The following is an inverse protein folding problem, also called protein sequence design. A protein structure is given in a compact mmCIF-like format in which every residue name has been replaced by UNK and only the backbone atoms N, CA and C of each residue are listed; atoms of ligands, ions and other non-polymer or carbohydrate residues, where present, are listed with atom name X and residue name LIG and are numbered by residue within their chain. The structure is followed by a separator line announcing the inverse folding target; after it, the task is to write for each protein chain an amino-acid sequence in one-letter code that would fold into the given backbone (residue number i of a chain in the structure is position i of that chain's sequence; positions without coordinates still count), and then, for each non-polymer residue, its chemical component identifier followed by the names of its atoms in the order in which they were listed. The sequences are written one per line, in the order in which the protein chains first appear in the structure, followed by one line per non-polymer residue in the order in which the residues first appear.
data_IF_452238032453
#
_entry.id   IF_452238032453
#
_cell.length_a   1.000
_cell.length_b   1.000
_cell.length_c   1.000
_cell.angle_alpha   90.00
_cell.angle_beta   90.00
_cell.angle_gamma   90.00
#
_symmetry.space_group_name_H-M   'P 1'
#
loop_
_entity.id
_entity.type
_entity.pdbx_description
1 polymer ?
#
# COMPACT_ATOMS: atom_id res chain seq x y z
N UNK A 1 13.67 -23.99 33.79
CA UNK A 1 13.48 -22.86 32.84
C UNK A 1 11.56 -23.41 32.50
N UNK A 2 11.19 -24.32 32.19
CA UNK A 2 9.18 -24.12 32.08
C UNK A 2 8.54 -23.44 32.99
N UNK A 3 9.08 -23.91 34.07
CA UNK A 3 8.18 -23.08 35.41
C UNK A 3 8.54 -21.80 35.33
N UNK A 4 9.29 -20.92 34.42
CA UNK A 4 9.52 -19.41 34.56
C UNK A 4 8.94 -19.08 33.26
N UNK A 5 8.57 -20.13 32.31
CA UNK A 5 7.85 -19.43 31.50
C UNK A 5 6.40 -19.29 31.78
N UNK A 6 5.97 -20.12 32.32
CA UNK A 6 4.48 -20.19 32.98
C UNK A 6 3.79 -19.06 33.53
N UNK A 7 4.68 -18.71 33.88
CA UNK A 7 4.76 -17.03 35.45
C UNK A 7 4.14 -16.00 33.97
N UNK A 8 5.18 -15.88 32.83
CA UNK A 8 4.57 -14.68 31.84
C UNK A 8 2.97 -14.93 31.17
N UNK A 9 2.41 -16.27 31.19
CA UNK A 9 1.09 -16.52 30.56
C UNK A 9 0.11 -16.14 31.63
N UNK A 10 0.47 -16.21 33.20
CA UNK A 10 -0.81 -15.56 34.32
C UNK A 10 -1.22 -14.59 33.96
N UNK A 11 -0.12 -13.93 33.83
CA UNK A 11 0.10 -11.70 33.71
C UNK A 11 -1.33 -11.93 32.00
N UNK A 12 -0.95 -12.54 31.15
CA UNK A 12 -1.73 -11.87 29.80
C UNK A 12 -2.72 -12.48 30.14
N UNK A 13 -3.33 -13.64 30.31
CA UNK A 13 -4.77 -14.37 31.13
C UNK A 13 -5.22 -13.13 31.70
N UNK A 14 -4.78 -12.81 32.63
CA UNK A 14 -5.78 -11.66 33.52
C UNK A 14 -5.86 -10.39 33.09
N UNK A 15 -5.00 -9.84 32.21
CA UNK A 15 -5.09 -8.42 31.51
C UNK A 15 -6.05 -8.81 30.43
N UNK A 16 -6.48 -10.19 29.48
CA UNK A 16 -7.44 -10.44 28.98
C UNK A 16 -8.83 -11.01 29.51
N UNK A 17 -8.68 -11.17 30.72
CA UNK A 17 -9.98 -11.16 31.56
C UNK A 17 -10.34 -9.90 31.75
N UNK A 18 -9.76 -9.01 31.69
CA UNK A 18 -10.15 -7.85 32.63
C UNK A 18 -10.71 -6.90 31.36
N UNK A 19 -10.49 -7.09 30.19
CA UNK A 19 -10.85 -5.99 28.53
C UNK A 19 -11.96 -6.72 27.58
N UNK A 20 -12.08 -8.01 28.17
CA UNK A 20 -13.87 -8.60 27.38
C UNK A 20 -14.55 -9.14 28.29
N UNK A 21 -15.76 -8.60 28.62
CA UNK A 21 -16.72 -9.10 29.38
C UNK A 21 -18.15 -9.68 28.99
N UNK A 22 -17.52 -10.10 27.37
CA UNK A 22 -18.75 -10.73 26.17
C UNK A 22 -18.04 -11.96 25.79
N UNK A 23 -17.28 -13.14 25.94
CA UNK A 23 -17.03 -14.39 25.33
C UNK A 23 -16.99 -14.87 26.57
N UNK A 24 -17.72 -15.92 26.37
CA UNK A 24 -17.72 -16.42 28.08
C UNK A 24 -16.43 -17.48 28.21
N UNK A 25 -16.15 -17.01 29.46
CA UNK A 25 -15.37 -17.43 30.24
C UNK A 25 -15.07 -19.21 30.46
N UNK A 26 -16.33 -20.02 30.46
CA UNK A 26 -16.37 -21.25 30.43
C UNK A 26 -15.60 -21.70 29.66
N UNK A 27 -15.49 -21.12 28.41
CA UNK A 27 -14.85 -22.25 26.88
C UNK A 27 -12.94 -21.98 27.35
N UNK A 28 -12.98 -20.91 27.96
CA UNK A 28 -11.28 -20.65 28.28
C UNK A 28 -11.07 -21.67 29.15
N UNK A 29 -11.85 -21.64 30.31
CA UNK A 29 -11.71 -22.19 31.68
C UNK A 29 -11.03 -24.08 31.40
N UNK A 30 -12.54 -24.40 30.11
CA UNK A 30 -11.92 -25.49 30.33
C UNK A 30 -10.47 -25.53 29.36
N UNK A 31 -10.49 -25.02 28.40
CA UNK A 31 -8.81 -24.84 27.53
C UNK A 31 -7.98 -25.08 28.82
N UNK A 32 -7.98 -23.88 29.54
CA UNK A 32 -6.78 -24.01 30.97
C UNK A 32 -6.46 -25.70 32.03
N UNK A 33 -8.13 -25.65 32.22
CA UNK A 33 -8.25 -27.48 32.74
C UNK A 33 -7.55 -28.51 31.95
N UNK A 34 -7.64 -28.46 30.53
CA UNK A 34 -7.28 -29.27 29.86
C UNK A 34 -5.23 -29.03 29.79
N UNK A 35 -4.78 -27.90 29.69
CA UNK A 35 -3.66 -27.64 29.60
C UNK A 35 -2.76 -28.01 31.34
N UNK A 36 -3.42 -27.90 32.19
CA UNK A 36 -3.18 -28.08 33.53
C UNK A 36 -3.03 -30.24 33.70
N UNK A 37 -4.00 -30.55 32.97
CA UNK A 37 -4.16 -32.37 33.31
C UNK A 37 -3.34 -32.72 31.92
N UNK A 38 -3.22 -32.25 31.24
CA UNK A 38 -1.66 -32.67 30.25
C UNK A 38 -0.40 -32.37 31.20
N UNK A 39 -0.84 -31.56 31.79
CA UNK A 39 1.08 -31.07 32.48
C UNK A 39 1.51 -31.52 33.57
N UNK A 40 0.20 -32.33 34.64
CA UNK A 40 0.43 -33.24 35.41
C UNK A 40 0.36 -34.62 34.88
N UNK A 41 0.00 -35.34 33.90
CA UNK A 41 0.05 -36.22 33.09
C UNK A 41 1.80 -36.23 32.41
N UNK A 42 2.59 -35.21 32.24
CA UNK A 42 3.31 -35.33 31.95
C UNK A 42 4.38 -35.51 33.09
N UNK A 43 4.52 -34.98 34.13
CA UNK A 43 5.08 -34.70 35.64
C UNK A 43 4.60 -36.45 36.20
N UNK A 44 3.97 -36.94 36.26
CA UNK A 44 3.19 -38.47 36.27
C UNK A 44 4.16 -39.42 36.20
N UNK A 45 4.17 -39.45 34.57
CA UNK A 45 5.19 -40.21 33.51
C UNK A 45 6.30 -39.87 33.89
N UNK A 46 7.09 -39.14 34.64
CA UNK A 46 8.19 -39.19 34.92
C UNK A 46 9.06 -39.35 36.18
N UNK A 47 7.67 -39.58 37.24
CA UNK A 47 8.33 -39.84 38.55
C UNK A 47 8.04 -41.65 38.36
N UNK A 48 7.35 -42.43 37.67
CA UNK A 48 7.13 -44.04 37.59
C UNK A 48 8.23 -44.83 36.77
N UNK A 49 9.09 -43.99 35.53
CA UNK A 49 10.23 -45.06 35.02
C UNK A 49 10.94 -45.72 35.61
N UNK A 50 11.10 -46.83 35.52
CA UNK A 50 12.30 -47.84 35.99
C UNK A 50 13.19 -47.58 34.91
N UNK A 51 14.38 -47.90 34.79
CA UNK A 51 15.74 -48.02 34.01
C UNK A 51 15.19 -48.76 32.44
N UNK A 52 14.28 -49.81 32.32
CA UNK A 52 14.35 -50.37 31.00
C UNK A 52 13.10 -50.21 30.17
N UNK A 53 12.67 -48.93 30.77
CA UNK A 53 11.63 -48.35 29.80
C UNK A 53 11.73 -46.59 29.24
N UNK A 54 12.89 -46.38 29.61
CA UNK A 54 12.90 -45.05 28.99
C UNK A 54 12.73 -44.68 27.85
N UNK A 55 13.44 -44.90 27.29
CA UNK A 55 13.40 -44.43 25.72
C UNK A 55 12.13 -44.28 25.02
N UNK A 56 11.33 -45.70 25.24
CA UNK A 56 9.61 -45.58 25.02
C UNK A 56 9.20 -44.23 25.85
N UNK A 57 9.52 -43.84 27.10
CA UNK A 57 9.29 -43.03 27.58
C UNK A 57 9.57 -41.40 27.07
N UNK A 58 10.05 -41.18 26.82
CA UNK A 58 11.09 -40.31 26.33
C UNK A 58 10.41 -39.82 25.33
N UNK A 59 10.20 -40.91 24.24
CA UNK A 59 9.96 -40.42 23.27
C UNK A 59 7.88 -40.06 22.97
N UNK A 60 7.53 -40.17 23.70
CA UNK A 60 6.52 -40.14 24.04
C UNK A 60 6.13 -38.39 24.88
N UNK A 61 7.14 -38.11 25.68
CA UNK A 61 7.35 -36.64 26.47
C UNK A 61 7.95 -35.74 25.28
N UNK A 62 8.91 -36.13 24.48
CA UNK A 62 8.98 -35.41 23.12
C UNK A 62 7.86 -34.95 21.96
N UNK A 63 7.01 -36.05 21.83
CA UNK A 63 5.73 -35.86 20.97
C UNK A 63 4.58 -34.69 22.14
N UNK A 64 4.77 -34.66 22.64
CA UNK A 64 3.43 -34.18 23.91
C UNK A 64 4.22 -32.58 24.01
N UNK A 65 5.57 -32.60 24.04
CA UNK A 65 6.29 -31.14 24.16
C UNK A 65 5.75 -30.33 22.64
N UNK A 66 6.01 -31.36 21.45
CA UNK A 66 5.62 -30.31 20.29
C UNK A 66 4.41 -30.36 20.08
N UNK A 67 3.11 -31.06 20.29
CA UNK A 67 2.00 -30.63 20.54
C UNK A 67 1.41 -29.38 21.45
N UNK A 68 2.18 -29.74 22.40
CA UNK A 68 2.06 -28.39 23.32
C UNK A 68 2.70 -26.87 23.12
N UNK A 69 3.68 -26.84 21.93
CA UNK A 69 4.45 -25.49 21.77
C UNK A 69 3.45 -25.71 20.47
N UNK A 70 3.21 -26.42 19.80
CA UNK A 70 1.82 -26.23 18.44
C UNK A 70 1.05 -25.49 18.96
N UNK A 71 -0.17 -26.01 20.31
CA UNK A 71 -0.94 -25.32 20.51
C UNK A 71 -0.70 -23.99 21.51
N UNK A 72 0.21 -23.65 21.52
CA UNK A 72 0.44 -22.26 22.34
C UNK A 72 1.12 -21.19 21.47
N UNK A 73 1.61 -21.79 20.12
CA UNK A 73 1.73 -20.59 18.89
C UNK A 73 0.37 -20.62 18.27
N UNK A 74 -0.89 -21.57 18.14
CA UNK A 74 -1.83 -21.25 17.34
C UNK A 74 -2.63 -20.14 18.64
N UNK A 75 -2.77 -20.39 19.76
CA UNK A 75 -3.22 -19.61 20.94
C UNK A 75 -2.83 -18.50 20.27
N UNK A 76 -1.46 -17.97 20.60
CA UNK A 76 -0.60 -16.81 20.15
C UNK A 76 -1.16 -16.09 18.75
N UNK A 77 -1.29 -17.00 17.89
CA UNK A 77 -1.72 -16.84 16.82
C UNK A 77 -3.61 -15.81 17.04
N UNK A 78 -3.91 -16.83 17.32
CA UNK A 78 -5.80 -16.84 17.56
C UNK A 78 -5.48 -15.45 18.42
N UNK A 79 -5.55 -15.36 19.75
CA UNK A 79 -5.39 -14.06 20.14
C UNK A 79 -5.01 -13.11 19.37
N UNK A 80 -3.82 -12.87 18.63
CA UNK A 80 -3.63 -11.57 17.96
C UNK A 80 -4.15 -11.68 16.22
N UNK A 81 -4.72 -12.34 16.34
CA UNK A 81 -5.60 -12.71 15.09
C UNK A 81 -7.01 -11.88 15.60
N UNK A 82 -7.52 -12.12 17.04
CA UNK A 82 -8.30 -11.38 17.67
C UNK A 82 -8.54 -10.15 17.87
N UNK A 83 -7.14 -9.45 18.51
CA UNK A 83 -6.64 -8.45 18.74
C UNK A 83 -6.59 -7.46 17.63
N UNK A 84 -6.26 -8.32 16.62
CA UNK A 84 -6.40 -7.11 14.96
C UNK A 84 -7.79 -7.38 14.84
N UNK A 85 -8.82 -8.23 15.38
CA UNK A 85 -10.33 -8.41 14.72
C UNK A 85 -10.61 -9.01 13.54
N UNK A 86 -9.36 -10.06 13.19
CA UNK A 86 -9.00 -10.23 12.15
C UNK A 86 -9.94 -11.53 11.91
N UNK A 87 -11.11 -12.15 13.19
CA UNK A 87 -11.51 -13.39 13.37
C UNK A 87 -12.94 -12.66 13.90
N UNK A 88 -13.76 -12.88 12.85
CA UNK A 88 -15.11 -13.11 12.64
C UNK A 88 -16.26 -13.76 13.67
N UNK A 89 -15.85 -15.01 13.48
CA UNK A 89 -16.62 -16.07 14.05
C UNK A 89 -16.11 -16.87 15.43
N UNK A 90 -16.17 -17.72 16.40
CA UNK A 90 -15.33 -18.84 16.97
C UNK A 90 -14.73 -19.72 16.33
N UNK A 91 -15.65 -20.14 14.70
CA UNK A 91 -15.37 -21.37 13.99
C UNK A 91 -14.27 -21.17 13.15
N UNK A 92 -13.72 -19.34 13.25
CA UNK A 92 -12.28 -19.40 12.60
C UNK A 92 -11.33 -19.21 13.23
N UNK A 93 -10.99 -19.52 15.05
CA UNK A 93 -10.00 -19.88 15.62
C UNK A 93 -8.99 -21.21 15.28
N UNK A 94 -8.23 -20.95 15.04
CA UNK A 94 -7.05 -22.15 14.23
C UNK A 94 -6.85 -23.04 15.53
N UNK A 95 -7.19 -22.67 16.48
CA UNK A 95 -7.01 -23.33 18.17
C UNK A 95 -8.13 -24.34 17.94
N UNK A 96 -9.13 -23.70 17.34
CA UNK A 96 -10.67 -24.76 17.98
C UNK A 96 -10.21 -25.57 16.61
N UNK A 97 -9.54 -25.39 15.31
CA UNK A 97 -9.99 -26.85 14.38
C UNK A 97 -8.42 -27.49 14.27
N UNK A 98 -7.36 -27.39 14.98
CA UNK A 98 -6.86 -27.95 15.36
C UNK A 98 -7.15 -29.15 17.05
N UNK A 99 -8.17 -28.75 17.82
CA UNK A 99 -8.69 -29.54 18.80
C UNK A 99 -9.28 -30.34 18.31
N UNK A 100 -10.20 -30.14 17.09
CA UNK A 100 -11.18 -31.08 16.19
C UNK A 100 -10.52 -32.22 15.82
N UNK A 101 -9.04 -31.39 14.88
CA UNK A 101 -8.11 -32.84 14.34
C UNK A 101 -7.96 -33.87 15.57
N UNK A 102 -7.61 -33.62 16.41
CA UNK A 102 -6.78 -34.11 17.35
C UNK A 102 -7.87 -35.08 18.04
N UNK A 103 -8.98 -34.64 18.48
CA UNK A 103 -9.72 -35.67 18.82
C UNK A 103 -10.08 -36.58 17.98
N UNK A 104 -10.24 -36.47 16.70
CA UNK A 104 -10.64 -37.16 15.13
C UNK A 104 -9.77 -38.37 15.21
N UNK A 105 -8.18 -38.22 15.66
CA UNK A 105 -7.55 -39.01 15.57
C UNK A 105 -6.90 -39.79 16.37
N UNK A 106 -7.80 -39.90 18.04
CA UNK A 106 -7.90 -40.63 19.06
C UNK A 106 -8.80 -41.75 19.23
N UNK A 107 -9.83 -41.16 18.36
CA UNK A 107 -11.43 -41.81 18.44
C UNK A 107 -10.81 -42.84 17.55
N UNK A 108 -9.94 -43.31 16.42
CA UNK A 108 -9.54 -44.22 15.24
C UNK A 108 -8.79 -45.38 16.47
N UNK A 109 -8.17 -45.21 17.05
CA UNK A 109 -6.98 -45.78 17.87
C UNK A 109 -7.79 -46.67 19.04
N UNK A 110 -8.51 -46.71 19.40
CA UNK A 110 -8.69 -47.20 21.18
C UNK A 110 -10.26 -48.33 20.46
N UNK A 111 -10.13 -49.23 19.57
CA UNK A 111 -10.92 -50.54 19.51
C UNK A 111 -9.73 -51.65 18.67
N UNK A 112 -9.44 -52.45 19.82
CA UNK A 112 -9.39 -53.72 19.75
C UNK A 112 -8.34 -54.82 21.05
N UNK A 113 -9.08 -55.42 22.42
CA UNK A 113 -8.16 -55.92 22.86
C UNK A 113 -8.25 -57.86 22.26
N UNK A 114 -7.10 -57.84 22.22
CA UNK A 114 -6.94 -59.26 21.76
C UNK A 114 -6.36 -60.35 22.63
N UNK A 115 -8.10 -60.99 23.56
CA UNK A 115 -7.06 -61.91 24.25
C UNK A 115 -6.87 -62.91 23.71
N UNK A 116 -5.57 -63.62 23.39
CA UNK A 116 -4.97 -65.08 23.53
C UNK A 116 -4.97 -66.02 24.94
N UNK A 117 -5.92 -66.90 25.22
CA UNK A 117 -5.40 -68.38 25.70
C UNK A 117 -4.73 -69.19 24.80
N UNK A 118 -3.95 -70.13 25.37
CA UNK A 118 -2.54 -70.41 24.15
C UNK A 118 -3.04 -71.92 24.42
N UNK A 119 -2.46 -72.90 23.76
CA UNK A 119 -2.39 -74.42 23.43
C UNK A 119 -1.57 -74.74 22.61
N UNK A 120 -0.58 -75.74 22.33
CA UNK A 120 0.80 -76.32 22.27
C UNK A 120 0.65 -77.30 21.64
N UNK A 121 1.94 -77.79 21.11
CA UNK A 121 2.68 -78.84 19.82
C UNK A 121 2.04 -78.98 18.51
N UNK A 122 2.96 -79.34 17.06
CA UNK A 122 4.43 -79.47 17.35
C UNK A 122 5.17 -80.03 15.74
N UNK A 123 6.02 -79.70 15.88
CA UNK A 123 6.90 -80.65 15.16
C UNK A 123 6.77 -80.46 13.93
N UNK A 124 7.18 -80.39 12.52
CA UNK A 124 8.86 -79.92 12.36
C UNK A 124 8.71 -78.75 11.32
N UNK A 125 9.94 -78.29 10.51
CA UNK A 125 11.66 -78.79 9.90
C UNK A 125 12.59 -78.11 9.71
N UNK A 126 13.54 -78.68 8.79
CA UNK A 126 15.03 -77.90 8.69
C UNK A 126 15.03 -78.46 7.02
N UNK A 127 15.66 -77.91 6.01
CA UNK A 127 16.22 -77.23 5.98
C UNK A 127 16.84 -76.31 5.50
N UNK A 128 18.06 -75.47 5.43
CA UNK A 128 19.21 -74.48 4.51
C UNK A 128 18.66 -73.42 3.69
N UNK A 129 18.94 -72.84 2.88
CA UNK A 129 20.64 -72.10 2.90
C UNK A 129 21.49 -70.59 2.95
N UNK A 130 22.15 -70.50 3.00
CA UNK A 130 23.16 -69.34 2.83
C UNK A 130 22.04 -68.26 1.32
N UNK A 131 22.55 -66.97 1.52
CA UNK A 131 23.08 -66.37 0.72
C UNK A 131 23.49 -64.95 1.17
N UNK A 132 25.03 -64.23 0.93
CA UNK A 132 25.33 -63.35 1.24
C UNK A 132 25.45 -62.43 -0.05
N UNK A 133 24.36 -60.95 -0.04
CA UNK A 133 24.83 -60.25 -1.58
C UNK A 133 24.17 -59.37 -1.59
N UNK A 134 24.77 -57.84 -1.77
CA UNK A 134 24.88 -56.64 -2.19
C UNK A 134 23.18 -56.12 -2.59
N UNK A 135 22.47 -55.45 -1.55
CA UNK A 135 21.66 -54.07 -1.94
C UNK A 135 22.17 -53.06 -1.70
N UNK A 136 23.12 -52.05 -2.41
CA UNK A 136 23.28 -50.43 -1.84
C UNK A 136 22.68 -49.68 -3.29
N UNK A 137 21.54 -48.51 -2.35
CA UNK A 137 21.34 -48.15 -3.41
C UNK A 137 19.76 -47.90 -3.60
N UNK A 138 18.64 -47.53 -2.04
CA UNK A 138 17.64 -46.58 -2.45
C UNK A 138 17.72 -45.65 -1.66
N UNK A 139 18.37 -44.66 -2.99
CA UNK A 139 18.16 -42.59 -2.93
C UNK A 139 16.58 -42.96 -2.58
N UNK A 140 16.13 -41.94 -1.64
CA UNK A 140 14.64 -41.45 -0.86
C UNK A 140 14.56 -40.62 -2.21
N UNK A 141 14.53 -40.87 -3.42
CA UNK A 141 13.42 -40.22 -4.58
C UNK A 141 12.14 -40.31 -4.03
N UNK A 142 12.01 -39.75 -2.52
CA UNK A 142 10.60 -39.05 -2.01
C UNK A 142 10.11 -38.35 -3.99
N UNK A 143 8.95 -39.19 -3.89
CA UNK A 143 7.99 -39.03 -5.35
C UNK A 143 7.03 -37.62 -4.84
N UNK A 144 7.43 -36.19 -4.64
CA UNK A 144 7.13 -35.19 -4.63
C UNK A 144 5.27 -35.39 -5.58
N UNK A 145 4.36 -35.85 -5.20
CA UNK A 145 3.43 -36.21 -5.96
C UNK A 145 2.68 -35.19 -5.94
N UNK A 146 1.84 -34.56 -7.31
CA UNK A 146 1.60 -33.49 -8.03
C UNK A 146 0.25 -32.84 -6.88
N UNK A 147 -0.22 -33.61 -5.74
CA UNK A 147 -1.42 -33.79 -5.10
C UNK A 147 -0.89 -32.56 -3.91
N UNK A 148 0.39 -32.59 -3.41
CA UNK A 148 1.00 -31.71 -2.75
C UNK A 148 0.59 -30.24 -3.08
N UNK A 149 1.16 -29.68 -4.13
CA UNK A 149 1.15 -28.31 -4.87
C UNK A 149 -0.01 -27.66 -5.32
N UNK A 150 -1.25 -28.36 -4.91
CA UNK A 150 -2.41 -27.99 -5.02
C UNK A 150 -2.86 -27.39 -3.39
N UNK A 151 -1.92 -27.60 -2.21
CA UNK A 151 -2.28 -26.77 -0.89
C UNK A 151 -1.75 -25.26 -1.30
N UNK A 152 -0.61 -25.41 -1.92
CA UNK A 152 -0.14 -23.91 -1.84
C UNK A 152 -0.53 -23.17 -2.69
N UNK A 153 -1.38 -23.52 -3.43
CA UNK A 153 -2.47 -22.43 -4.17
C UNK A 153 -3.23 -21.55 -3.70
N UNK A 154 -3.05 -21.69 -2.27
CA UNK A 154 -4.19 -20.58 -1.36
C UNK A 154 -2.79 -19.56 -1.31
N UNK A 155 -1.91 -19.42 -0.88
CA UNK A 155 -0.86 -18.71 -0.44
C UNK A 155 -0.87 -17.65 -1.01
N UNK A 156 -1.29 -16.94 -2.73
CA UNK A 156 -1.31 -16.31 -3.39
C UNK A 156 -2.89 -15.44 -4.01
N UNK A 157 -3.69 -16.44 -2.69
CA UNK A 157 -5.34 -15.26 -2.85
C UNK A 157 -5.07 -14.40 -1.96
N UNK A 158 -4.52 -14.29 -0.67
CA UNK A 158 -4.48 -13.61 0.10
C UNK A 158 -4.34 -12.02 -0.68
N UNK A 159 -2.86 -12.43 -1.32
CA UNK A 159 -2.53 -10.80 -1.68
C UNK A 159 -3.60 -10.21 -2.85
N UNK A 160 -4.50 -11.25 -3.87
CA UNK A 160 -5.21 -10.62 -4.38
C UNK A 160 -6.53 -10.09 -3.89
N UNK A 161 -7.08 -10.68 -2.68
CA UNK A 161 -8.11 -10.23 -1.89
C UNK A 161 -7.74 -8.98 -0.96
N UNK A 162 -6.66 -9.09 -0.59
CA UNK A 162 -5.99 -7.44 -0.02
C UNK A 162 -6.22 -6.37 -0.71
N UNK A 163 -5.72 -6.78 -2.64
CA UNK A 163 -5.77 -5.58 -3.68
C UNK A 163 -6.52 -5.72 -3.96
N UNK A 164 -7.54 -6.13 -3.50
CA UNK A 164 -9.18 -6.22 -4.16
C UNK A 164 -10.14 -5.45 -3.10
N UNK A 165 -9.85 -4.54 -1.94
CA UNK A 165 -10.28 -3.65 -1.28
C UNK A 165 -9.94 -2.29 -1.44
N UNK A 166 -10.90 -1.73 -1.13
CA UNK A 166 -10.48 0.00 -1.06
C UNK A 166 -11.17 0.29 0.26
N UNK A 167 -10.00 0.79 0.93
CA UNK A 167 -10.17 1.61 2.49
C UNK A 167 -10.60 3.22 1.95
N UNK A 168 -11.38 3.64 2.87
CA UNK A 168 -11.46 5.19 2.70
C UNK A 168 -10.40 5.37 3.36
N UNK A 169 -10.53 6.82 2.87
CA UNK A 169 -8.59 7.60 3.52
C UNK A 169 -9.38 8.95 4.25
N UNK A 170 -8.76 8.90 4.99
CA UNK A 170 -8.25 10.71 5.90
C UNK A 170 -8.61 11.68 5.20
N UNK A 171 -9.59 11.17 3.95
CA UNK A 171 -9.78 12.95 2.88
C UNK A 171 -11.02 14.11 2.85
N UNK A 172 -11.27 14.93 3.06
CA UNK A 172 -12.38 15.60 2.76
C UNK A 172 -13.52 14.78 1.94
N UNK A 173 -12.80 14.52 0.81
CA UNK A 173 -13.74 13.72 -0.65
C UNK A 173 -14.16 12.41 -0.03
N UNK A 174 -13.43 11.41 1.05
CA UNK A 174 -13.94 10.31 1.56
C UNK A 174 -15.13 10.60 2.31
N UNK A 175 -14.57 11.18 3.35
CA UNK A 175 -15.75 12.06 4.41
C UNK A 175 -16.80 12.50 3.88
N UNK A 176 -17.00 13.29 2.98
CA UNK A 176 -18.16 13.96 2.45
C UNK A 176 -19.31 12.80 1.68
N UNK A 177 -18.64 12.08 2.21
CA UNK A 177 -19.53 10.00 1.56
C UNK A 177 -20.52 10.35 2.70
N UNK A 178 -20.16 10.97 3.85
CA UNK A 178 -21.24 10.53 5.33
C UNK A 178 -22.01 12.13 5.38
N UNK A 179 -22.09 12.69 4.65
CA UNK A 179 -22.70 14.30 4.99
C UNK A 179 -24.10 14.38 4.67
N UNK A 180 -24.96 14.51 5.56
CA UNK A 180 -26.56 14.48 5.74
C UNK A 180 -26.73 12.76 6.10
N UNK A 181 -26.01 11.97 7.05
CA UNK A 181 -26.03 10.89 7.51
C UNK A 181 -26.67 11.24 8.62
N UNK A 182 -28.02 10.98 9.54
CA UNK A 182 -28.71 11.16 10.56
C UNK A 182 -27.67 11.07 12.02
N UNK A 183 -27.13 9.75 11.56
CA UNK A 183 -25.90 9.13 12.48
C UNK A 183 -25.42 10.05 13.17
N UNK A 184 -25.03 11.01 12.76
CA UNK A 184 -23.48 12.06 13.27
C UNK A 184 -24.33 13.26 14.25
N UNK A 185 -25.70 13.36 13.62
CA UNK A 185 -26.04 14.56 13.93
C UNK A 185 -26.21 15.64 13.09
N UNK A 186 -26.93 16.91 13.43
CA UNK A 186 -26.73 18.32 12.86
C UNK A 186 -25.68 18.80 12.65
N UNK A 187 -24.76 19.35 13.88
CA UNK A 187 -24.13 20.43 14.11
C UNK A 187 -22.71 19.57 13.23
N UNK A 188 -22.44 18.11 13.38
CA UNK A 188 -21.42 17.53 12.64
C UNK A 188 -21.40 17.76 10.99
N UNK A 189 -22.69 17.40 10.96
CA UNK A 189 -23.16 17.58 9.24
C UNK A 189 -22.74 19.11 8.59
N UNK A 190 -22.93 19.70 9.62
CA UNK A 190 -22.45 21.41 9.43
C UNK A 190 -21.23 21.92 8.73
N UNK A 191 -20.31 21.16 10.17
CA UNK A 191 -18.92 21.31 9.91
C UNK A 191 -18.57 20.83 8.83
N UNK A 192 -18.68 19.18 8.29
CA UNK A 192 -18.48 18.62 7.26
C UNK A 192 -18.71 19.45 6.46
N UNK A 193 -19.97 19.74 5.94
CA UNK A 193 -20.23 20.69 4.71
C UNK A 193 -19.24 21.42 4.82
N UNK A 194 -19.16 22.86 5.71
CA UNK A 194 -18.31 23.82 5.76
C UNK A 194 -16.32 23.14 5.43
N UNK A 195 -16.54 22.40 5.63
CA UNK A 195 -14.65 21.63 5.56
C UNK A 195 -14.92 21.25 3.58
N UNK A 196 -15.86 20.50 3.35
CA UNK A 196 -15.98 20.59 1.97
C UNK A 196 -16.02 21.45 0.77
N UNK A 197 -16.36 22.53 1.78
CA UNK A 197 -16.77 23.98 0.80
C UNK A 197 -14.86 24.42 0.71
N UNK A 198 -14.32 24.32 2.11
CA UNK A 198 -13.05 25.25 2.55
C UNK A 198 -12.16 24.46 1.41
N UNK A 199 -12.52 22.91 1.14
CA UNK A 199 -11.29 22.22 0.31
C UNK A 199 -11.62 22.85 -1.21
N UNK A 200 -12.98 22.51 -1.26
CA UNK A 200 -13.32 22.98 -3.05
C UNK A 200 -12.84 24.51 -3.29
N UNK A 201 -12.93 25.25 -2.24
CA UNK A 201 -12.43 26.87 -2.69
C UNK A 201 -11.23 27.31 -2.51
N UNK A 202 -10.28 26.38 -1.81
CA UNK A 202 -9.05 26.22 -2.04
C UNK A 202 -7.98 25.17 -2.57
N UNK A 203 -8.79 24.46 -3.12
CA UNK A 203 -8.16 23.61 -4.11
C UNK A 203 -8.29 24.43 -5.45
N UNK A 204 -9.56 24.88 -5.93
CA UNK A 204 -9.98 26.20 -7.04
C UNK A 204 -8.91 27.05 -7.30
N UNK A 205 -8.73 27.68 -6.44
CA UNK A 205 -7.89 28.84 -5.83
C UNK A 205 -6.10 28.23 -6.35
N UNK A 206 -6.16 27.47 -5.64
CA UNK A 206 -4.33 26.85 -6.26
C UNK A 206 -4.67 26.14 -7.58
N UNK A 207 -5.44 25.59 -8.12
CA UNK A 207 -5.63 25.36 -9.60
C UNK A 207 -5.63 26.57 -10.43
N UNK A 208 -6.26 27.72 -9.95
CA UNK A 208 -5.92 28.97 -10.64
C UNK A 208 -4.82 30.17 -10.69
N UNK A 209 -3.74 30.01 -9.86
CA UNK A 209 -2.45 29.95 -9.34
C UNK A 209 -1.84 29.71 -10.46
N UNK A 210 -1.65 28.32 -10.37
CA UNK A 210 -1.33 27.09 -11.59
C UNK A 210 -1.59 27.53 -12.29
N UNK A 211 -2.59 27.83 -12.95
CA UNK A 211 -2.74 28.01 -14.72
C UNK A 211 -2.42 29.31 -14.39
N UNK A 212 -2.07 30.85 -14.08
CA UNK A 212 -1.38 32.27 -13.94
C UNK A 212 -0.06 31.59 -14.21
N UNK A 213 0.80 30.79 -13.64
CA UNK A 213 2.07 31.08 -13.55
C UNK A 213 2.54 30.85 -14.44
N UNK A 214 2.45 30.35 -15.97
CA UNK A 214 2.95 30.04 -17.17
C UNK A 214 3.23 31.26 -17.99
N UNK A 215 2.37 32.09 -17.77
CA UNK A 215 1.96 33.28 -18.67
C UNK A 215 3.27 34.40 -18.31
N UNK A 216 3.46 34.10 -16.41
CA UNK A 216 3.92 35.69 -16.05
C UNK A 216 5.83 34.99 -16.21
N UNK A 217 5.91 33.87 -16.53
CA UNK A 217 7.82 33.23 -16.90
C UNK A 217 8.33 33.06 -17.90
N UNK A 218 7.57 33.36 -18.95
CA UNK A 218 8.21 32.91 -20.22
C UNK A 218 9.21 34.12 -20.63
N UNK A 219 10.02 34.05 -19.92
CA UNK A 219 11.28 34.55 -20.62
C UNK A 219 11.49 34.14 -22.01
N UNK A 220 11.68 33.42 -22.51
CA UNK A 220 11.85 32.67 -23.54
C UNK A 220 10.67 33.12 -24.87
N UNK A 221 10.12 33.67 -25.07
CA UNK A 221 9.25 34.13 -25.94
C UNK A 221 10.14 34.57 -27.59
N UNK A 222 9.30 34.29 -28.30
CA UNK A 222 10.08 34.69 -29.91
C UNK A 222 10.42 36.38 -29.57
N UNK A 223 9.41 36.96 -29.03
CA UNK A 223 9.26 38.47 -28.95
C UNK A 223 11.00 38.84 -27.78
N UNK A 224 11.22 38.14 -26.89
CA UNK A 224 12.06 37.97 -26.00
C UNK A 224 13.84 37.88 -27.05
N UNK A 225 13.89 36.59 -27.42
CA UNK A 225 14.43 36.91 -28.64
C UNK A 225 15.16 37.53 -29.42
N UNK A 226 13.74 38.34 -30.50
CA UNK A 226 13.80 40.03 -30.73
C UNK A 226 14.62 40.69 -29.96
N UNK A 227 14.21 40.57 -28.66
CA UNK A 227 14.66 42.41 -28.33
C UNK A 227 15.76 41.70 -27.58
N UNK A 228 16.83 40.64 -27.34
CA UNK A 228 18.23 40.02 -26.93
C UNK A 228 18.74 40.32 -28.18
N UNK A 229 18.40 39.76 -29.70
CA UNK A 229 18.55 40.38 -30.84
C UNK A 229 19.40 41.58 -31.30
N UNK A 230 17.98 42.56 -30.67
CA UNK A 230 18.36 44.00 -31.27
C UNK A 230 19.30 45.00 -29.97
N UNK A 231 19.38 44.16 -29.04
CA UNK A 231 20.46 44.68 -27.95
C UNK A 231 21.72 44.29 -28.52
N UNK A 232 21.63 43.33 -29.05
CA UNK A 232 23.18 42.52 -29.10
C UNK A 232 23.46 43.48 -30.35
N UNK A 233 22.56 43.97 -31.07
CA UNK A 233 23.13 44.48 -32.30
C UNK A 233 23.56 46.19 -32.01
N UNK A 234 22.60 46.46 -30.83
CA UNK A 234 23.12 48.11 -30.69
C UNK A 234 24.28 48.18 -29.53
N UNK A 235 24.80 47.16 -28.94
CA UNK A 235 25.57 46.93 -28.04
C UNK A 235 27.13 47.04 -27.90
N UNK A 236 28.09 47.80 -27.77
CA UNK A 236 29.26 47.89 -27.94
C UNK A 236 30.19 46.14 -27.26
N UNK A 237 31.06 45.63 -28.32
CA UNK A 237 31.62 44.49 -28.37
C UNK A 237 32.29 43.71 -26.54
N UNK A 238 32.55 45.34 -26.41
CA UNK A 238 33.43 44.92 -24.64
C UNK A 238 32.29 44.46 -23.64
N UNK A 239 31.16 45.50 -23.80
CA UNK A 239 29.76 45.16 -23.03
C UNK A 239 29.30 43.91 -23.61
N UNK A 240 29.31 43.36 -24.71
CA UNK A 240 28.86 42.06 -25.25
C UNK A 240 30.04 40.96 -24.75
N UNK A 241 31.46 41.56 -24.83
CA UNK A 241 32.26 40.59 -24.07
C UNK A 241 32.16 40.05 -22.56
N UNK A 242 31.67 41.29 -21.97
CA UNK A 242 31.83 41.44 -20.20
C UNK A 242 30.38 41.05 -19.97
N UNK A 243 29.23 40.23 -20.93
CA UNK A 243 28.04 39.80 -20.98
C UNK A 243 28.55 38.62 -20.87
N UNK A 244 29.21 38.14 -22.07
CA UNK A 244 29.37 36.62 -22.42
C UNK A 244 30.59 36.27 -21.36
N UNK A 245 31.33 36.55 -20.76
CA UNK A 245 31.94 36.06 -19.39
C UNK A 245 31.56 36.46 -18.53
N UNK A 246 30.13 36.02 -18.20
CA UNK A 246 29.41 36.47 -16.95
C UNK A 246 30.37 37.07 -16.28
N UNK A 247 30.57 38.41 -16.49
CA UNK A 247 31.17 38.93 -15.69
C UNK A 247 30.51 39.84 -14.80
N UNK A 248 30.16 39.54 -13.59
CA UNK A 248 28.88 40.46 -12.16
C UNK A 248 29.13 41.40 -11.98
N UNK A 249 29.86 42.39 -12.95
CA UNK A 249 30.73 43.98 -12.28
C UNK A 249 29.15 44.64 -13.18
N UNK A 250 28.46 43.98 -14.41
CA UNK A 250 27.93 44.51 -14.79
C UNK A 250 26.32 45.26 -14.41
N UNK A 251 25.97 46.70 -13.48
CA UNK A 251 25.18 47.19 -13.19
C UNK A 251 23.87 47.74 -14.12
N UNK A 252 24.39 48.11 -15.69
CA UNK A 252 23.09 48.64 -16.51
C UNK A 252 23.00 47.32 -17.22
N UNK A 253 23.26 45.92 -17.57
CA UNK A 253 22.75 44.87 -18.49
C UNK A 253 22.37 44.04 -17.47
N UNK A 254 22.18 44.21 -16.34
CA UNK A 254 22.19 43.13 -15.41
C UNK A 254 21.11 42.05 -15.76
N UNK A 255 19.45 42.54 -16.63
CA UNK A 255 19.30 41.51 -17.03
C UNK A 255 19.26 40.46 -17.94
N UNK A 256 20.22 40.79 -18.99
CA UNK A 256 20.72 40.43 -20.26
C UNK A 256 21.95 39.29 -19.50
N UNK A 257 22.67 39.54 -18.26
CA UNK A 257 23.79 39.07 -17.80
C UNK A 257 22.95 37.98 -17.19
N UNK A 258 21.69 38.39 -16.24
CA UNK A 258 21.04 36.97 -15.58
C UNK A 258 20.48 36.10 -16.42
N UNK A 259 19.65 36.56 -17.61
CA UNK A 259 18.81 35.78 -18.63
C UNK A 259 20.11 34.53 -19.18
N UNK A 260 21.87 34.94 -19.48
CA UNK A 260 22.48 34.28 -20.51
C UNK A 260 22.99 33.23 -18.99
N UNK A 261 23.01 33.73 -17.75
CA UNK A 261 23.90 32.95 -16.48
C UNK A 261 22.53 31.66 -16.56
N UNK A 262 21.44 32.10 -16.13
CA UNK A 262 20.21 31.10 -16.04
C UNK A 262 19.87 30.23 -17.18
N UNK A 263 20.27 30.26 -18.57
CA UNK A 263 20.45 29.60 -19.54
C UNK A 263 21.20 28.97 -20.00
N UNK A 264 22.75 29.77 -19.56
CA UNK A 264 23.95 28.96 -19.58
C UNK A 264 24.39 27.89 -18.42
N UNK A 265 23.70 28.18 -17.39
CA UNK A 265 23.56 26.83 -16.12
C UNK A 265 22.37 25.95 -16.71
N UNK A 266 21.24 25.88 -17.12
CA UNK A 266 20.40 25.27 -17.49
C UNK A 266 20.81 23.75 -18.65
N UNK A 267 21.67 24.79 -19.46
CA UNK A 267 22.14 23.94 -20.62
C UNK A 267 23.27 23.31 -20.56
N UNK A 268 23.99 23.64 -18.89
CA UNK A 268 25.56 23.02 -18.76
C UNK A 268 25.70 21.60 -19.31
N UNK A 269 26.62 20.77 -19.91
CA UNK A 269 26.75 19.23 -19.96
C UNK A 269 27.49 18.81 -18.93
N UNK A 270 26.87 17.88 -18.68
CA UNK A 270 27.27 16.68 -18.25
C UNK A 270 28.86 16.16 -18.49
N UNK A 271 29.89 16.65 -17.88
CA UNK A 271 31.14 16.06 -18.13
C UNK A 271 31.25 14.39 -18.43
N UNK A 272 30.48 13.61 -17.94
CA UNK A 272 30.33 11.84 -18.27
C UNK A 272 29.77 11.68 -19.47
N UNK A 273 28.39 12.09 -19.66
CA UNK A 273 27.77 11.87 -20.90
C UNK A 273 27.20 12.62 -22.03
N UNK A 274 27.64 13.54 -22.03
CA UNK A 274 27.67 14.47 -22.96
C UNK A 274 25.80 15.34 -22.71
N UNK A 275 25.27 14.83 -21.53
CA UNK A 275 23.66 15.33 -21.71
C UNK A 275 23.60 16.42 -20.78
N UNK A 276 23.02 17.55 -20.98
CA UNK A 276 22.38 18.94 -20.35
C UNK A 276 21.76 18.37 -19.51
N UNK A 277 22.36 18.82 -17.89
CA UNK A 277 21.80 18.75 -16.60
C UNK A 277 20.44 19.30 -16.51
N UNK A 278 20.43 20.57 -16.98
CA UNK A 278 18.97 21.22 -16.25
C UNK A 278 17.52 20.19 -17.01
N UNK A 279 17.52 20.02 -18.69
CA UNK A 279 16.38 19.09 -19.04
C UNK A 279 16.72 17.52 -18.38
N UNK A 280 17.40 17.08 -18.18
CA UNK A 280 17.77 15.94 -17.55
C UNK A 280 16.57 15.67 -16.02
N UNK A 281 16.97 16.78 -15.39
CA UNK A 281 16.61 17.24 -13.85
C UNK A 281 14.60 17.41 -14.28
N UNK A 282 14.80 18.35 -15.64
CA UNK A 282 12.82 19.06 -15.94
C UNK A 282 12.30 16.95 -16.05
N UNK A 283 12.58 16.45 -16.74
CA UNK A 283 12.41 15.21 -17.06
C UNK A 283 11.95 14.43 -15.77
N UNK A 284 13.12 14.02 -14.98
CA UNK A 284 13.02 13.49 -13.68
C UNK A 284 11.72 13.81 -13.05
N UNK A 285 11.89 15.23 -12.91
CA UNK A 285 10.75 15.68 -12.25
C UNK A 285 9.80 15.60 -12.93
N UNK A 286 9.28 16.07 -13.66
CA UNK A 286 8.26 15.70 -15.00
C UNK A 286 7.72 14.06 -14.77
N UNK A 287 8.65 13.05 -14.80
CA UNK A 287 8.12 12.20 -15.12
C UNK A 287 7.23 11.60 -12.93
N UNK A 288 8.31 12.08 -11.81
CA UNK A 288 7.66 12.12 -10.66
C UNK A 288 6.01 12.57 -10.24
N UNK A 289 6.01 13.88 -10.81
CA UNK A 289 4.89 14.48 -11.00
C UNK A 289 3.50 13.71 -11.53
N UNK A 290 4.12 13.29 -12.63
CA UNK A 290 3.15 12.67 -13.74
C UNK A 290 2.78 11.47 -12.67
N UNK A 291 3.73 10.31 -12.05
CA UNK A 291 3.16 9.57 -11.43
C UNK A 291 2.49 9.84 -10.48
N UNK A 292 2.60 10.90 -9.67
CA UNK A 292 2.13 11.26 -8.40
C UNK A 292 0.61 11.47 -9.02
N UNK A 293 0.23 12.61 -9.69
CA UNK A 293 -0.96 12.88 -9.82
C UNK A 293 -1.85 11.56 -10.44
N UNK A 294 -1.05 10.81 -11.33
CA UNK A 294 -1.96 8.98 -11.75
C UNK A 294 -2.20 8.52 -10.53
N UNK A 295 -1.55 8.66 -9.08
CA UNK A 295 -2.00 7.89 -8.35
C UNK A 295 -2.74 8.84 -7.88
N UNK A 296 -3.09 9.60 -7.32
CA UNK A 296 -4.15 10.24 -6.51
C UNK A 296 -5.45 10.10 -7.76
N UNK A 297 -5.37 10.18 -9.31
CA UNK A 297 -6.58 10.24 -9.99
C UNK A 297 -7.12 8.57 -10.36
N UNK A 298 -6.10 7.90 -10.18
CA UNK A 298 -6.47 6.14 -9.54
C UNK A 298 -7.22 6.02 -8.40
N UNK A 299 -7.09 6.23 -7.20
CA UNK A 299 -7.55 6.22 -5.69
C UNK A 299 -9.04 6.83 -6.05
N UNK A 300 -8.98 7.72 -6.46
CA UNK A 300 -10.38 8.53 -7.01
C UNK A 300 -11.09 8.13 -8.00
N UNK A 301 -10.94 7.34 -8.84
CA UNK A 301 -11.31 6.24 -9.82
C UNK A 301 -11.77 5.19 -8.78
N UNK A 302 -10.90 3.97 -7.97
CA UNK A 302 -11.14 3.17 -7.11
C UNK A 302 -12.04 3.35 -5.90
N UNK A 303 -12.11 4.39 -5.22
CA UNK A 303 -13.21 5.25 -4.53
C UNK A 303 -14.33 4.93 -5.24
N UNK A 304 -14.53 5.87 -6.57
CA UNK A 304 -16.04 5.44 -7.32
C UNK A 304 -16.33 4.34 -7.31
N UNK A 305 -15.49 3.16 -7.70
CA UNK A 305 -15.73 1.75 -8.42
C UNK A 305 -16.20 1.19 -7.04
N UNK A 306 -15.62 0.95 -5.81
CA UNK A 306 -15.75 0.76 -4.48
C UNK A 306 -17.39 0.78 -4.20
N UNK A 307 -17.99 2.76 -4.27
CA UNK A 307 -18.89 3.00 -3.65
C UNK A 307 -19.92 2.93 -4.92
N UNK A 308 -19.53 2.48 -5.66
CA UNK A 308 -20.92 1.98 -7.31
C UNK A 308 -20.98 0.41 -6.62
N UNK A 309 -19.95 -0.24 -6.03
CA UNK A 309 -20.28 -1.38 -5.98
C UNK A 309 -20.77 -1.61 -4.61
N UNK A 310 -20.79 -1.25 -3.62
CA UNK A 310 -21.34 -1.39 -2.87
C UNK A 310 -23.08 -0.47 -2.87
N UNK A 311 -23.55 0.07 -3.50
CA UNK A 311 -24.69 0.54 -3.95
C UNK A 311 -25.64 -0.42 -3.87
N UNK A 312 -26.61 -0.47 -3.09
CA UNK A 312 -28.02 -1.54 -2.74
C UNK A 312 -28.90 -0.71 -3.48
N UNK A 313 -29.52 -0.89 -4.74
CA UNK A 313 -31.08 -0.25 -5.39
C UNK A 313 -32.02 -0.21 -4.42
N UNK A 314 -32.18 -1.36 -3.58
CA UNK A 314 -33.51 -1.72 -2.90
C UNK A 314 -33.44 -0.70 -1.57
N UNK A 315 -32.66 -0.24 -0.96
CA UNK A 315 -32.04 0.24 0.23
C UNK A 315 -32.27 1.79 -0.18
N UNK A 316 -33.24 2.63 0.62
CA UNK A 316 -33.93 3.62 0.60
C UNK A 316 -32.76 4.72 1.46
N UNK A 317 -32.06 4.14 2.35
CA UNK A 317 -31.00 5.16 3.27
C UNK A 317 -30.07 4.44 3.70
N UNK A 318 -28.77 4.63 3.70
CA UNK A 318 -27.52 4.74 4.19
C UNK A 318 -27.56 3.34 5.61
N UNK A 319 -27.11 2.77 5.77
CA UNK A 319 -27.30 2.14 6.93
C UNK A 319 -25.92 1.75 7.42
N UNK A 320 -25.03 1.78 8.25
CA UNK A 320 -23.86 1.25 8.89
C UNK A 320 -24.10 0.77 10.15
N UNK A 321 -24.10 -0.44 9.81
CA UNK A 321 -24.03 -1.21 11.08
C UNK A 321 -22.52 -1.21 12.23
N UNK A 322 -22.92 -1.30 13.58
CA UNK A 322 -22.08 -1.57 14.20
C UNK A 322 -21.80 -2.74 14.79
N UNK A 323 -20.43 -3.20 14.60
CA UNK A 323 -20.32 -4.31 15.00
C UNK A 323 -18.55 -4.51 16.14
N UNK A 324 -18.60 -4.69 17.37
CA UNK A 324 -17.45 -4.51 17.90
C UNK A 324 -16.54 -3.94 17.51
N UNK A 325 -16.77 -2.72 17.71
CA UNK A 325 -15.56 -1.22 17.13
C UNK A 325 -15.84 -1.12 15.61
N UNK A 326 -15.64 -2.12 14.86
CA UNK A 326 -16.19 -1.72 13.73
C UNK A 326 -17.19 -1.28 12.82
N UNK A 327 -17.31 -0.75 12.02
CA UNK A 327 -18.47 0.12 11.23
C UNK A 327 -18.48 -1.07 9.74
N UNK A 328 -19.72 -1.08 9.46
CA UNK A 328 -19.90 -2.24 8.14
C UNK A 328 -20.65 -1.40 7.13
N UNK A 329 -20.70 -1.22 6.20
CA UNK A 329 -21.63 -0.12 4.92
C UNK A 329 -22.37 -1.32 4.73
N UNK A 330 -23.54 -1.64 4.93
CA UNK A 330 -24.31 -2.60 4.32
C UNK A 330 -25.37 -2.41 3.21
N UNK A 331 -25.56 -1.18 2.83
CA UNK A 331 -26.17 -0.79 1.87
C UNK A 331 -26.05 0.71 1.39
N UNK A 332 -25.55 1.37 0.22
CA UNK A 332 -25.59 2.47 -0.32
C UNK A 332 -27.07 2.93 -1.06
N UNK A 333 -27.89 4.13 -0.90
CA UNK A 333 -28.83 4.41 -1.77
C UNK A 333 -28.42 4.89 -2.82
N UNK A 334 -28.82 4.85 -4.09
CA UNK A 334 -28.05 5.75 -5.59
C UNK A 334 -27.54 7.48 -5.42
N UNK A 335 -28.37 7.43 -4.51
CA UNK A 335 -28.68 9.30 -5.00
C UNK A 335 -26.82 9.47 -3.98
N UNK A 336 -26.79 8.53 -3.08
CA UNK A 336 -25.09 9.13 -2.33
C UNK A 336 -24.35 8.21 -3.60
N UNK A 337 -24.65 7.19 -4.21
CA UNK A 337 -23.62 6.97 -5.52
C UNK A 337 -23.01 8.27 -6.16
N UNK A 338 -24.32 8.79 -6.85
CA UNK A 338 -23.95 10.05 -7.85
C UNK A 338 -23.62 11.34 -7.18
N UNK A 339 -23.84 11.52 -5.82
CA UNK A 339 -23.37 12.25 -4.85
C UNK A 339 -21.52 12.75 -5.31
N UNK A 340 -21.48 10.60 -4.84
CA UNK A 340 -19.88 10.59 -4.43
C UNK A 340 -19.21 10.90 -5.64
N UNK A 341 -19.94 10.23 -7.32
CA UNK A 341 -19.43 10.65 -8.31
C UNK A 341 -19.33 11.84 -8.79
N UNK A 342 -20.41 13.09 -8.49
CA UNK A 342 -20.40 14.12 -9.16
C UNK A 342 -18.87 14.68 -8.13
N UNK A 343 -18.60 14.23 -7.14
CA UNK A 343 -17.69 14.74 -6.27
C UNK A 343 -15.90 14.42 -6.72
N UNK A 344 -16.07 13.25 -6.89
CA UNK A 344 -15.21 12.41 -7.71
C UNK A 344 -14.81 12.88 -9.06
N UNK A 345 -15.47 13.36 -9.87
CA UNK A 345 -15.65 13.55 -11.25
C UNK A 345 -15.06 15.57 -10.93
N UNK A 346 -15.23 15.94 -9.92
CA UNK A 346 -14.28 17.69 -9.91
C UNK A 346 -12.99 17.25 -9.16
N UNK A 347 -13.03 16.12 -8.22
CA UNK A 347 -11.23 15.94 -7.89
C UNK A 347 -10.45 15.58 -8.74
N UNK A 348 -10.84 14.61 -9.68
CA UNK A 348 -10.40 13.87 -11.05
C UNK A 348 -10.01 15.39 -12.44
N UNK A 349 -10.96 16.28 -12.10
CA UNK A 349 -10.55 17.78 -12.83
C UNK A 349 -9.95 18.78 -12.24
N UNK A 350 -9.69 18.45 -11.21
CA UNK A 350 -8.72 19.72 -10.27
C UNK A 350 -7.58 18.40 -10.66
N UNK A 351 -6.96 17.68 -10.63
CA UNK A 351 -5.68 16.64 -10.58
C UNK A 351 -5.24 16.32 -11.99
N UNK A 352 -6.49 16.29 -12.75
CA UNK A 352 -6.06 16.80 -14.59
C UNK A 352 -5.61 18.17 -15.12
N UNK A 353 -6.04 19.45 -14.24
CA UNK A 353 -5.33 20.70 -14.10
C UNK A 353 -4.34 20.97 -13.82
N UNK A 354 -4.07 20.55 -12.52
CA UNK A 354 -3.21 20.20 -12.25
C UNK A 354 -1.68 19.84 -12.67
N UNK A 355 -1.96 18.61 -13.10
CA UNK A 355 -1.40 17.96 -13.95
C UNK A 355 -0.76 18.58 -15.22
N UNK A 356 -1.57 19.16 -16.30
CA UNK A 356 -1.47 20.25 -17.03
C UNK A 356 -0.52 21.09 -17.07
N UNK A 357 -1.03 21.95 -16.19
CA UNK A 357 -0.63 23.16 -15.60
C UNK A 357 0.62 23.49 -14.79
N UNK A 358 0.64 22.71 -14.06
CA UNK A 358 1.64 22.39 -13.20
C UNK A 358 2.91 21.68 -14.06
N UNK A 359 2.54 21.11 -14.85
CA UNK A 359 3.80 20.65 -15.94
C UNK A 359 4.38 21.62 -16.58
N UNK A 360 3.38 22.52 -17.38
CA UNK A 360 3.85 24.04 -17.94
C UNK A 360 4.77 24.40 -17.04
N UNK A 361 3.89 24.92 -16.16
CA UNK A 361 4.92 25.54 -14.70
C UNK A 361 6.27 25.10 -14.88
N UNK A 362 6.38 23.84 -14.75
CA UNK A 362 7.29 22.92 -14.08
C UNK A 362 8.75 22.93 -15.46
N UNK A 363 7.98 23.43 -16.61
CA UNK A 363 8.67 23.42 -18.04
C UNK A 363 9.65 24.70 -18.28
N UNK A 364 8.69 25.49 -17.83
CA UNK A 364 9.04 27.16 -17.97
C UNK A 364 10.31 27.95 -16.90
N UNK A 365 10.37 26.30 -15.88
CA UNK A 365 11.63 26.87 -14.54
C UNK A 365 12.73 26.58 -15.12
N UNK A 366 13.46 27.38 -15.55
CA UNK A 366 15.29 27.10 -15.85
C UNK A 366 16.05 27.24 -14.82
N UNK A 367 15.35 27.48 -13.67
CA UNK A 367 16.66 27.51 -12.32
C UNK A 367 16.34 26.36 -12.05
N UNK A 368 17.44 25.28 -11.40
CA UNK A 368 17.33 23.81 -11.04
C UNK A 368 16.98 23.79 -9.86
N UNK A 369 17.62 24.97 -9.03
CA UNK A 369 16.73 24.82 -7.41
C UNK A 369 15.28 24.91 -7.37
N UNK A 370 15.14 25.73 -8.68
CA UNK A 370 13.61 26.24 -8.33
C UNK A 370 12.17 25.18 -9.31
N UNK A 371 13.19 24.26 -10.05
CA UNK A 371 12.32 23.30 -10.49
C UNK A 371 12.14 21.98 -9.10
N UNK A 372 12.70 21.88 -8.52
CA UNK A 372 12.58 21.14 -7.47
C UNK A 372 11.54 21.33 -6.50
N UNK A 373 11.82 22.60 -6.33
CA UNK A 373 11.03 23.07 -5.17
C UNK A 373 9.72 23.45 -5.88
N UNK A 374 9.95 24.44 -6.99
CA UNK A 374 8.25 24.17 -7.45
C UNK A 374 7.47 22.90 -7.66
N UNK A 375 8.07 21.29 -7.91
CA UNK A 375 7.47 20.25 -8.02
C UNK A 375 6.50 19.29 -6.73
N UNK A 376 7.53 19.97 -5.52
CA UNK A 376 7.08 19.80 -3.89
C UNK A 376 6.24 20.63 -3.85
N UNK A 377 5.97 22.26 -4.28
CA UNK A 377 4.95 22.40 -3.82
C UNK A 377 3.80 22.11 -4.67
N UNK A 378 3.97 21.99 -5.87
CA UNK A 378 2.68 21.17 -6.43
C UNK A 378 2.35 20.18 -5.82
N UNK A 379 2.65 19.07 -5.54
CA UNK A 379 3.03 18.04 -4.55
C UNK A 379 2.03 18.24 -3.46
N UNK A 380 2.16 19.33 -2.45
CA UNK A 380 1.63 20.03 -1.27
C UNK A 380 0.03 20.16 -1.53
N UNK A 381 0.11 21.40 -3.02
CA UNK A 381 -1.06 21.47 -3.07
C UNK A 381 -2.47 20.13 -3.64
N UNK A 382 -1.52 19.01 -3.92
CA UNK A 382 -2.51 18.15 -4.10
C UNK A 382 -2.79 17.01 -2.68
N UNK A 383 -2.54 17.31 -1.51
CA UNK A 383 -2.50 16.70 0.11
C UNK A 383 -2.95 17.19 0.65
N UNK A 384 -3.78 18.76 0.01
CA UNK A 384 -4.26 20.10 0.66
C UNK A 384 -5.49 19.42 1.48
N UNK A 385 -6.36 18.59 1.06
CA UNK A 385 -7.55 17.98 1.25
C UNK A 385 -7.31 16.71 2.57
N UNK A 386 -6.24 16.24 2.94
CA UNK A 386 -5.70 15.45 4.04
C UNK A 386 -5.57 16.58 5.39
N UNK A 387 -4.91 17.73 4.89
CA UNK A 387 -4.46 18.79 5.86
C UNK A 387 -5.72 19.43 6.82
N UNK A 388 -6.99 19.79 5.33
CA UNK A 388 -8.02 20.04 5.70
C UNK A 388 -9.26 19.06 6.71
N UNK A 389 -9.09 17.77 6.17
CA UNK A 389 -9.64 16.91 6.82
C UNK A 389 -9.24 16.56 8.52
N UNK A 390 -7.94 16.48 8.83
CA UNK A 390 -7.18 16.55 10.03
C UNK A 390 -7.72 17.73 10.76
N UNK A 391 -8.18 18.85 10.18
CA UNK A 391 -8.07 20.09 10.94
C UNK A 391 -9.42 20.21 11.43
N UNK A 392 -10.38 20.36 10.48
CA UNK A 392 -11.96 20.84 10.27
C UNK A 392 -13.01 19.17 10.38
N UNK A 393 -12.73 18.18 9.93
CA UNK A 393 -13.48 17.45 10.18
C UNK A 393 -13.29 16.93 11.22
N UNK A 394 -15.04 17.15 11.87
CA UNK A 394 -14.87 16.17 13.80
C UNK A 394 -14.60 14.96 13.66
N UNK A 395 -13.84 14.55 14.61
CA UNK A 395 -13.49 13.22 15.20
C UNK A 395 -14.36 12.27 15.12
N UNK A 396 -15.64 12.63 15.35
CA UNK A 396 -16.44 11.44 15.28
C UNK A 396 -16.56 10.85 13.84
N UNK A 397 -16.54 11.76 12.99
CA UNK A 397 -16.79 11.58 11.38
C UNK A 397 -15.25 10.51 11.55
N UNK A 398 -14.19 11.02 11.85
CA UNK A 398 -12.45 9.89 11.54
C UNK A 398 -12.89 8.77 11.77
N UNK A 399 -13.28 8.70 13.49
CA UNK A 399 -13.64 7.35 14.12
C UNK A 399 -14.18 6.42 13.22
N UNK A 400 -15.00 7.05 12.34
CA UNK A 400 -16.07 5.95 11.81
C UNK A 400 -15.46 5.75 10.48
N UNK A 401 -14.55 6.93 9.89
CA UNK A 401 -13.75 6.66 8.70
C UNK A 401 -12.80 5.55 8.70
N UNK A 402 -12.09 5.48 9.81
CA UNK A 402 -10.53 5.00 10.13
C UNK A 402 -10.94 3.30 10.44
N UNK A 403 -12.50 3.48 11.29
CA UNK A 403 -12.49 1.81 11.52
C UNK A 403 -13.80 1.97 10.72
N UNK A 404 -14.24 1.65 9.41
CA UNK A 404 -15.03 1.31 8.51
C UNK A 404 -14.31 0.19 7.89
N UNK A 405 -14.94 -1.01 7.70
CA UNK A 405 -14.73 -1.83 6.70
C UNK A 405 -14.41 -1.68 5.54
N UNK A 406 -13.35 -2.15 4.90
CA UNK A 406 -13.12 -1.67 3.37
C UNK A 406 -14.16 -2.13 2.49
N UNK A 407 -14.61 -1.10 1.70
CA UNK A 407 -15.23 -1.42 0.14
C UNK A 407 -14.76 -2.62 -0.50
N UNK A 408 -15.53 -3.41 -1.06
CA UNK A 408 -15.31 -4.22 -2.62
C UNK A 408 -14.92 -3.66 -3.75
N UNK A 409 -13.44 -3.54 -4.07
CA UNK A 409 -13.19 -3.27 -5.66
C UNK A 409 -13.95 -4.10 -6.30
N UNK A 410 -14.35 -5.53 -6.17
CA UNK A 410 -14.37 -6.80 -7.22
C UNK A 410 -15.87 -6.95 -7.08
N UNK A 411 -16.10 -5.91 -8.20
CA UNK A 411 -17.43 -6.34 -9.55
C UNK A 411 -17.46 -7.99 -9.81
N UNK A 412 -18.00 -8.83 -9.81
CA UNK A 412 -17.89 -10.58 -9.98
C UNK A 412 -18.37 -10.64 -11.49
N UNK A 413 -17.42 -10.33 -12.36
CA UNK A 413 -18.21 -10.14 -13.80
C UNK A 413 -17.03 -11.58 -14.24
N UNK A 414 -17.22 -12.83 -13.90
CA UNK A 414 -16.85 -14.26 -14.00
C UNK A 414 -16.58 -14.57 -15.76
N UNK A 415 -16.03 -13.60 -16.53
CA UNK A 415 -15.53 -13.59 -17.81
C UNK A 415 -14.26 -13.20 -18.21
N UNK A 416 -13.36 -12.57 -17.35
CA UNK A 416 -12.32 -12.17 -17.67
C UNK A 416 -11.16 -13.26 -16.54
N UNK A 417 -10.16 -13.50 -17.17
CA UNK A 417 -9.03 -14.55 -16.71
C UNK A 417 -8.42 -13.22 -15.49
N UNK A 418 -8.26 -14.07 -14.26
CA UNK A 418 -7.60 -12.79 -13.15
C UNK A 418 -6.57 -12.64 -12.85
N UNK A 419 -5.84 -12.73 -14.14
CA UNK A 419 -3.94 -12.95 -14.12
C UNK A 419 -3.34 -11.44 -14.47
N UNK A 420 -4.15 -10.73 -15.13
CA UNK A 420 -3.89 -9.16 -16.19
C UNK A 420 -3.87 -8.33 -15.04
N UNK A 421 -3.07 -7.49 -14.52
CA UNK A 421 -3.16 -5.91 -13.80
C UNK A 421 -3.57 -4.86 -14.37
N UNK A 422 -4.41 -5.43 -15.39
CA UNK A 422 -5.08 -4.00 -16.22
C UNK A 422 -5.56 -2.82 -15.88
N UNK A 423 -5.59 -2.49 -14.79
CA UNK A 423 -5.55 -1.51 -14.01
C UNK A 423 -4.22 -0.52 -13.88
N UNK A 424 -2.99 -1.53 -13.68
CA UNK A 424 -1.64 -1.01 -13.90
C UNK A 424 -1.23 -0.67 -14.91
N UNK A 425 -1.83 -1.20 -16.35
CA UNK A 425 -1.01 -1.25 -17.33
C UNK A 425 -1.86 -0.12 -18.01
N UNK A 426 -3.53 -0.10 -17.74
CA UNK A 426 -4.05 1.31 -18.19
C UNK A 426 -2.86 2.53 -17.61
N UNK A 427 -3.02 2.83 -15.90
CA UNK A 427 -1.95 3.94 -15.35
C UNK A 427 -0.21 3.85 -16.13
N UNK A 428 0.27 2.64 -16.66
CA UNK A 428 1.45 3.15 -17.07
C UNK A 428 1.45 3.27 -19.03
N UNK A 429 0.52 2.82 -19.64
CA UNK A 429 0.20 3.66 -20.86
C UNK A 429 -0.33 4.79 -20.87
N UNK A 430 -0.99 5.60 -19.52
CA UNK A 430 -1.19 7.01 -19.80
C UNK A 430 -0.09 7.82 -19.43
N UNK A 431 0.46 7.61 -18.21
CA UNK A 431 1.95 8.21 -17.77
C UNK A 431 2.62 8.00 -18.69
N UNK A 432 3.16 6.73 -19.74
CA UNK A 432 3.99 7.07 -21.01
C UNK A 432 3.77 7.88 -21.97
N UNK A 433 2.47 8.27 -22.10
CA UNK A 433 1.98 8.94 -23.26
C UNK A 433 1.88 10.39 -23.00
N UNK A 434 2.18 10.91 -21.73
CA UNK A 434 1.65 12.06 -21.00
C UNK A 434 2.86 12.70 -20.96
N UNK A 435 3.75 11.29 -20.33
CA UNK A 435 5.33 12.52 -20.37
C UNK A 435 5.95 12.06 -21.71
N UNK A 436 5.60 11.25 -22.74
CA UNK A 436 6.28 11.60 -24.12
C UNK A 436 5.72 13.42 -24.50
N UNK A 437 4.19 13.14 -24.69
CA UNK A 437 3.77 14.59 -25.16
C UNK A 437 4.40 15.81 -24.35
N UNK A 438 4.88 15.63 -23.29
CA UNK A 438 5.78 16.95 -22.28
C UNK A 438 6.77 16.65 -22.78
N UNK A 439 7.64 16.04 -23.33
CA UNK A 439 9.07 16.06 -23.45
C UNK A 439 9.40 16.44 -25.30
N UNK A 440 8.00 16.23 -25.98
CA UNK A 440 8.28 17.38 -27.11
C UNK A 440 8.01 18.73 -26.59
N UNK A 441 7.14 18.90 -26.07
CA UNK A 441 7.01 20.49 -24.82
C UNK A 441 8.09 21.00 -24.53
N UNK A 442 8.92 19.99 -23.58
CA UNK A 442 10.16 20.50 -23.27
C UNK A 442 11.42 20.57 -24.25
N UNK A 443 11.25 20.24 -25.54
CA UNK A 443 12.82 20.07 -26.63
C UNK A 443 12.26 21.33 -27.39
N UNK A 444 10.86 21.70 -27.37
CA UNK A 444 10.35 23.13 -27.85
C UNK A 444 11.46 24.18 -26.91
N UNK A 445 10.67 24.38 -25.67
CA UNK A 445 11.45 25.02 -24.88
C UNK A 445 13.12 24.87 -24.46
N UNK A 446 13.70 23.87 -24.65
CA UNK A 446 15.39 23.61 -24.65
C UNK A 446 15.80 24.56 -25.97
N UNK A 447 14.97 24.37 -27.11
CA UNK A 447 15.95 25.12 -28.24
C UNK A 447 15.52 26.52 -27.92
N UNK A 448 14.25 26.60 -27.77
CA UNK A 448 14.38 28.70 -27.36
C UNK A 448 15.51 28.87 -26.38
N UNK A 449 15.61 28.24 -25.30
CA UNK A 449 16.58 28.76 -24.29
C UNK A 449 18.25 28.43 -24.90
N UNK A 450 18.35 27.63 -25.95
CA UNK A 450 19.60 27.55 -26.44
C UNK A 450 20.12 28.48 -27.59
N UNK A 451 18.89 29.05 -28.05
CA UNK A 451 18.61 29.96 -28.85
C UNK A 451 19.06 31.42 -28.64
N UNK A 452 18.70 31.48 -27.16
CA UNK A 452 18.87 32.66 -26.28
C UNK A 452 20.43 32.54 -26.33
N UNK A 453 21.24 31.62 -26.46
CA UNK A 453 22.77 31.82 -25.52
C UNK A 453 23.08 31.94 -27.11
N UNK A 454 22.83 31.18 -28.51
CA UNK A 454 23.99 31.34 -29.72
C UNK A 454 23.44 33.07 -30.28
N UNK A 455 22.10 33.42 -29.55
CA UNK A 455 22.01 34.79 -30.26
C UNK A 455 22.71 35.92 -29.42
N UNK A 456 22.89 35.72 -28.22
CA UNK A 456 23.77 36.57 -27.54
C UNK A 456 24.84 35.88 -28.02
N UNK A 457 25.61 35.15 -27.63
CA UNK A 457 26.97 34.94 -27.35
C UNK A 457 27.69 34.03 -28.21
N UNK A 458 27.00 33.74 -29.52
CA UNK A 458 27.27 32.87 -30.74
C UNK A 458 28.74 33.63 -31.80
N UNK A 459 28.91 34.77 -31.38
CA UNK A 459 29.55 35.27 -32.56
C UNK A 459 31.36 35.10 -31.92
N UNK A 460 31.42 34.03 -30.63
CA UNK A 460 32.91 33.54 -30.63
C UNK A 460 32.89 32.55 -31.33
N UNK A 461 32.00 31.54 -31.64
CA UNK A 461 32.27 30.28 -32.30
C UNK A 461 32.67 30.91 -33.92
N UNK A 462 32.64 32.17 -34.48
CA UNK A 462 32.99 32.97 -35.56
C UNK A 462 34.36 33.41 -35.31
N UNK A 463 35.22 33.16 -34.35
CA UNK A 463 36.34 34.17 -34.40
C UNK A 463 37.03 33.29 -33.70
N UNK A 464 36.93 32.13 -33.28
CA UNK A 464 37.83 30.78 -32.35
C UNK A 464 37.96 30.07 -33.65
#
# INVERSE_FOLDING_TARGET
HVGVELGCFDGLGQEAKATHSGVGASDFDILVERIDVLTERVEAIGKRSSTVQLDAVVERIDATIIDLNEAKYLIACDCLSLARGDIKDKMELATINWVFSQAKGDVSRSITPSFKRGETKGVSSIPTSSFFRRSLGRSVTGVWTSRNLRATGSRWSIGTDLASNYHLKETVWDASLLLGWPGIGWPANCILFIGLLANIITQMAFCGIVVSLPNDRNYFTEDAILAMTLWRTNTPVETLTSVCDLNETLSTDYYQWSTLSDATEYSRPFTLLEFQIGPMLCRIVLIAWTLWCVAAMRSCLDFMFAVHNACDRSSRDMRIDYRLQRFSLTGMPVKRVIWADVLGIIQILIAVVLLIFGSLWLIATTKTSDLVLNAVALTYIMEIDELIFLTVVPRQVSIIISNLHPLDLRRRTGRVPLNVPIRALISLIAIFSFVVGMSFVLDEHISKVTSVVTVMCGWREVQA
#
